data_IF_389734661165
#
_entry.id   IF_389734661165
#
_cell.length_a   1.000
_cell.length_b   1.000
_cell.length_c   1.000
_cell.angle_alpha   90.00
_cell.angle_beta   90.00
_cell.angle_gamma   90.00
#
_symmetry.space_group_name_H-M   'P 1'
#
loop_
_entity.id
_entity.type
_entity.pdbx_description
1 polymer ?
#
# COMPACT_ATOMS: atom_id res chain seq x y z
N UNK A 1 5.70 -12.34 -5.41
CA UNK A 1 5.90 -13.42 -6.20
C UNK A 1 5.32 -14.53 -5.28
N UNK A 2 5.58 -14.44 -4.15
CA UNK A 2 5.00 -15.79 -3.09
C UNK A 2 3.15 -15.80 -2.78
N UNK A 3 2.36 -14.54 -2.88
CA UNK A 3 1.18 -14.04 -2.60
C UNK A 3 1.55 -13.25 -1.61
N UNK A 4 2.52 -12.75 -1.19
CA UNK A 4 2.68 -11.52 0.05
C UNK A 4 2.81 -10.45 -0.38
N UNK A 5 2.26 -9.34 0.57
CA UNK A 5 1.79 -8.12 0.45
C UNK A 5 3.35 -7.80 0.99
N UNK A 6 4.20 -6.68 0.09
CA UNK A 6 5.46 -5.55 0.08
C UNK A 6 5.14 -4.46 0.26
N UNK A 7 5.75 -3.75 1.20
CA UNK A 7 6.09 -2.37 0.70
C UNK A 7 7.68 -1.88 1.25
N UNK A 8 8.06 -0.80 0.20
CA UNK A 8 8.91 -0.40 0.30
C UNK A 8 8.76 1.28 0.50
N UNK A 9 9.49 2.30 1.77
CA UNK A 9 9.22 3.70 2.25
C UNK A 9 10.76 3.96 2.29
N UNK A 10 10.59 5.06 1.79
CA UNK A 10 11.71 5.61 1.54
C UNK A 10 11.52 6.51 2.60
N UNK A 11 12.61 7.12 3.52
CA UNK A 11 11.99 8.28 4.63
C UNK A 11 13.22 8.74 4.80
N UNK A 12 13.49 10.35 5.18
CA UNK A 12 14.38 11.13 5.40
C UNK A 12 14.42 12.80 4.94
N UNK A 13 15.41 13.57 5.29
CA UNK A 13 14.88 14.69 5.35
C UNK A 13 15.77 15.28 3.67
N UNK A 14 15.10 16.21 3.11
CA UNK A 14 15.12 16.88 2.14
C UNK A 14 16.47 17.06 1.30
N UNK A 15 16.69 16.76 -0.37
CA UNK A 15 17.59 16.66 -1.06
C UNK A 15 18.57 15.07 -0.67
N UNK A 16 18.18 14.12 0.19
CA UNK A 16 18.77 13.25 0.39
C UNK A 16 18.60 11.93 -0.29
N UNK A 17 18.03 11.96 -1.71
CA UNK A 17 18.00 11.22 -2.70
C UNK A 17 16.85 10.21 -2.19
N UNK A 18 15.56 10.12 -1.53
CA UNK A 18 14.43 9.33 -1.76
C UNK A 18 13.97 9.28 -2.59
N UNK A 19 13.39 10.16 -3.58
CA UNK A 19 13.42 9.74 -4.97
C UNK A 19 13.90 9.07 -6.11
N UNK A 20 15.33 9.73 -5.97
CA UNK A 20 16.41 8.91 -6.58
C UNK A 20 16.46 7.33 -6.23
N UNK A 21 16.49 7.02 -5.12
CA UNK A 21 16.56 5.78 -4.98
C UNK A 21 15.35 4.89 -5.19
N UNK A 22 13.75 5.19 -5.00
CA UNK A 22 13.12 4.43 -5.68
C UNK A 22 13.23 4.26 -7.13
N UNK A 23 13.35 6.06 -8.01
CA UNK A 23 12.89 6.23 -9.31
C UNK A 23 14.36 5.83 -10.34
N UNK A 24 15.32 6.15 -9.90
CA UNK A 24 16.71 6.69 -9.87
C UNK A 24 16.42 7.80 -10.65
N UNK A 25 17.85 8.15 -11.56
CA UNK A 25 17.86 9.86 -12.45
C UNK A 25 16.48 9.87 -13.67
N UNK A 26 15.30 9.20 -13.43
CA UNK A 26 14.32 9.68 -14.19
C UNK A 26 14.69 8.36 -15.28
N UNK A 27 13.51 8.47 -16.44
CA UNK A 27 13.58 7.99 -17.68
C UNK A 27 14.48 7.96 -19.14
N UNK A 28 14.48 9.80 -18.87
CA UNK A 28 15.70 10.43 -19.97
C UNK A 28 16.79 10.07 -20.13
N UNK A 29 17.42 9.63 -19.12
CA UNK A 29 18.58 9.54 -18.22
C UNK A 29 19.23 8.00 -17.68
N UNK A 30 18.24 6.97 -18.38
CA UNK A 30 18.88 6.08 -17.85
C UNK A 30 19.90 5.63 -18.95
N UNK A 31 21.18 5.20 -18.41
CA UNK A 31 22.28 5.50 -18.86
C UNK A 31 22.79 3.17 -19.34
N UNK A 32 22.12 2.44 -18.46
CA UNK A 32 21.92 1.49 -18.39
C UNK A 32 21.58 0.78 -17.42
N UNK A 33 21.05 -0.62 -16.87
CA UNK A 33 20.18 -1.15 -15.57
C UNK A 33 20.53 -0.80 -14.60
N UNK A 34 21.58 -0.61 -14.30
CA UNK A 34 22.95 0.08 -13.16
C UNK A 34 22.06 1.71 -12.63
N UNK A 35 21.96 1.91 -13.40
CA UNK A 35 20.85 3.44 -13.14
C UNK A 35 19.90 3.67 -12.48
N UNK A 36 19.32 2.28 -12.97
CA UNK A 36 17.82 2.30 -12.57
C UNK A 36 17.25 2.20 -11.06
N UNK A 37 16.68 2.76 -10.39
CA UNK A 37 15.34 3.29 -9.56
C UNK A 37 15.36 1.30 -8.28
N UNK A 38 14.76 1.54 -7.46
CA UNK A 38 14.09 0.07 -6.87
C UNK A 38 12.95 -0.29 -7.65
N UNK A 39 12.23 0.65 -8.13
CA UNK A 39 10.79 0.20 -8.35
C UNK A 39 10.98 -0.73 -9.98
N UNK A 40 11.78 -0.19 -10.95
CA UNK A 40 12.27 -0.72 -12.42
C UNK A 40 12.92 -1.71 -12.24
N UNK A 41 13.72 -2.25 -11.37
CA UNK A 41 14.32 -3.48 -11.14
C UNK A 41 13.51 -4.38 -10.67
N UNK A 42 12.48 -4.21 -9.80
CA UNK A 42 11.30 -4.93 -9.50
C UNK A 42 10.51 -5.24 -10.40
N UNK A 43 9.89 -4.43 -11.15
CA UNK A 43 9.17 -4.44 -12.38
C UNK A 43 9.93 -5.62 -13.30
N UNK A 44 11.26 -5.44 -13.75
CA UNK A 44 11.70 -6.18 -14.37
C UNK A 44 12.09 -7.68 -13.93
N UNK A 45 12.49 -8.03 -12.56
CA UNK A 45 12.19 -9.10 -11.76
C UNK A 45 10.59 -9.82 -11.76
N UNK A 46 9.54 -9.51 -12.23
CA UNK A 46 8.18 -9.65 -12.09
C UNK A 46 8.27 -10.16 -13.45
N UNK A 47 8.41 -9.35 -14.26
CA UNK A 47 8.49 -9.59 -15.48
C UNK A 47 8.97 -11.04 -16.17
N UNK A 48 10.41 -11.11 -14.97
CA UNK A 48 11.68 -12.31 -16.04
C UNK A 48 10.46 -13.13 -14.82
N UNK A 49 10.36 -13.41 -14.18
CA UNK A 49 9.27 -14.42 -12.96
C UNK A 49 8.14 -14.81 -14.35
N UNK A 50 7.33 -13.61 -15.03
CA UNK A 50 6.39 -14.34 -15.83
C UNK A 50 6.76 -15.29 -16.42
N UNK A 51 7.58 -14.84 -17.64
CA UNK A 51 8.18 -15.36 -18.53
C UNK A 51 8.77 -16.55 -18.13
N UNK A 52 9.35 -17.06 -17.30
CA UNK A 52 9.96 -18.03 -16.62
C UNK A 52 8.71 -19.42 -16.22
N UNK A 53 7.65 -18.28 -15.88
CA UNK A 53 6.32 -19.37 -15.37
C UNK A 53 5.29 -19.75 -16.19
N UNK A 54 5.47 -20.06 -17.86
CA UNK A 54 4.24 -19.96 -18.73
C UNK A 54 2.98 -21.08 -17.89
N UNK A 55 3.33 -22.26 -17.25
CA UNK A 55 2.67 -22.93 -16.54
C UNK A 55 1.09 -21.84 -15.63
N UNK A 56 1.28 -20.63 -15.42
CA UNK A 56 0.38 -19.56 -15.06
C UNK A 56 -0.39 -19.04 -15.76
N UNK A 57 -1.49 -18.14 -15.66
CA UNK A 57 -2.33 -16.69 -16.02
C UNK A 57 -1.41 -15.83 -15.40
N UNK A 58 -1.29 -14.65 -15.91
CA UNK A 58 -0.62 -13.54 -14.67
C UNK A 58 -1.78 -12.17 -15.26
N UNK A 59 -2.25 -11.50 -14.19
CA UNK A 59 -2.35 -9.84 -14.57
C UNK A 59 -1.48 -9.09 -13.41
N UNK A 60 -0.72 -8.31 -14.04
CA UNK A 60 -0.06 -6.66 -14.07
C UNK A 60 -1.28 -5.72 -13.61
N UNK A 61 -1.41 -5.26 -12.64
CA UNK A 61 -2.19 -3.87 -12.62
C UNK A 61 -1.27 -2.82 -11.78
N UNK A 62 -1.17 -1.66 -11.94
CA UNK A 62 0.17 -0.21 -11.86
C UNK A 62 -0.85 0.61 -11.48
N UNK A 63 -0.88 1.13 -9.84
CA UNK A 63 -1.81 2.55 -9.62
C UNK A 63 -0.55 3.57 -8.97
N UNK A 64 -0.73 5.11 -9.38
CA UNK A 64 0.12 6.19 -8.80
C UNK A 64 -0.72 6.66 -8.31
N UNK A 65 -0.79 7.25 -6.63
CA UNK A 65 -1.51 8.45 -6.01
C UNK A 65 -0.21 9.25 -5.04
N UNK A 66 -1.03 10.58 -5.28
CA UNK A 66 0.09 11.55 -4.97
C UNK A 66 -0.97 11.79 -3.55
N UNK A 67 -0.43 12.46 -2.51
CA UNK A 67 -0.93 12.87 -1.08
C UNK A 67 -0.41 14.70 -0.94
N UNK A 68 -0.63 15.08 -1.46
CA UNK A 68 -0.71 16.79 -0.96
C UNK A 68 -1.70 17.43 -0.36
N UNK A 69 -0.90 18.08 1.11
CA UNK A 69 -1.98 18.85 1.83
C UNK A 69 -3.23 18.14 3.03
N UNK A 70 -2.88 16.55 2.63
CA UNK A 70 -3.94 15.40 2.91
C UNK A 70 -4.77 15.06 2.23
N UNK A 71 -4.91 15.66 0.82
CA UNK A 71 -5.76 15.08 -0.36
C UNK A 71 -4.85 14.30 -1.21
N UNK A 72 -5.42 13.13 -1.10
CA UNK A 72 -5.04 12.05 -2.41
C UNK A 72 -5.04 12.56 -3.80
N UNK A 73 -4.49 12.54 -4.87
CA UNK A 73 -4.69 12.95 -6.02
C UNK A 73 -4.10 11.40 -6.71
N UNK A 74 -4.85 10.90 -7.80
CA UNK A 74 -4.57 10.11 -8.64
C UNK A 74 -3.79 10.66 -9.99
N UNK A 75 -2.06 10.45 -10.35
CA UNK A 75 -1.67 10.50 -10.76
C UNK A 75 -1.28 9.92 -12.30
N UNK A 76 -2.06 9.00 -12.90
CA UNK A 76 -2.36 7.88 -13.70
C UNK A 76 -3.77 8.73 -14.47
N UNK A 77 -4.55 9.00 -13.44
CA UNK A 77 -6.16 9.74 -14.25
C UNK A 77 -6.89 8.29 -14.64
N UNK A 78 -6.81 6.86 -14.42
CA UNK A 78 -7.17 5.60 -14.51
C UNK A 78 -7.21 5.06 -13.56
N UNK A 79 -7.00 5.10 -12.39
CA UNK A 79 -7.25 4.55 -10.99
C UNK A 79 -6.03 3.09 -10.96
N UNK A 80 -6.55 1.81 -11.41
CA UNK A 80 -5.67 0.86 -11.67
C UNK A 80 -5.61 0.58 -13.32
N UNK A 81 -4.40 1.05 -13.89
CA UNK A 81 -3.70 0.40 -14.92
C UNK A 81 -3.70 -0.87 -15.86
N UNK A 82 -4.11 -2.02 -16.49
CA UNK A 82 -3.65 -2.58 -16.51
C UNK A 82 -2.46 -2.87 -17.56
N UNK A 83 -1.33 -3.54 -17.18
CA UNK A 83 -0.17 -3.63 -18.03
C UNK A 83 0.21 -5.15 -18.43
N UNK A 84 0.34 -5.25 -19.98
CA UNK A 84 1.55 -6.43 -20.38
C UNK A 84 2.64 -6.14 -20.22
N UNK A 85 3.07 -5.76 -20.49
CA UNK A 85 4.83 -5.41 -20.67
C UNK A 85 5.89 -4.57 -19.81
N UNK A 86 6.99 -4.89 -19.51
CA UNK A 86 7.57 -3.93 -18.57
C UNK A 86 7.77 -2.36 -19.35
N UNK A 87 7.87 -2.36 -20.99
CA UNK A 87 7.62 -0.74 -21.33
C UNK A 87 6.53 -0.23 -21.44
N UNK A 88 5.19 -0.80 -21.01
CA UNK A 88 3.87 -0.22 -20.48
C UNK A 88 3.71 0.21 -18.99
N UNK A 89 4.76 -0.41 -17.80
CA UNK A 89 4.61 -0.09 -16.70
C UNK A 89 5.72 1.13 -16.63
N UNK A 90 6.56 1.34 -17.60
CA UNK A 90 8.00 2.41 -17.37
C UNK A 90 7.22 3.49 -17.95
N UNK A 91 6.14 3.56 -19.10
CA UNK A 91 5.50 4.49 -19.62
C UNK A 91 4.37 5.32 -18.51
N UNK A 92 3.63 4.37 -18.32
CA UNK A 92 3.23 4.89 -16.58
C UNK A 92 3.40 5.62 -15.86
N UNK A 93 4.93 4.57 -15.24
CA UNK A 93 5.78 5.49 -14.26
C UNK A 93 6.38 6.86 -14.76
N UNK A 94 6.85 6.88 -15.81
CA UNK A 94 6.92 8.59 -16.73
C UNK A 94 5.71 9.49 -16.60
N UNK A 95 4.48 8.78 -17.01
CA UNK A 95 3.40 9.87 -16.74
C UNK A 95 3.39 10.28 -15.47
N UNK A 96 3.40 9.66 -14.18
CA UNK A 96 2.92 9.74 -13.00
C UNK A 96 3.79 10.59 -12.58
N UNK A 97 5.30 10.35 -12.56
CA UNK A 97 6.17 11.07 -12.11
C UNK A 97 5.97 12.81 -12.57
N UNK A 98 5.87 13.03 -14.21
CA UNK A 98 5.79 13.92 -15.13
C UNK A 98 4.94 14.83 -14.16
N UNK A 99 3.03 14.04 -14.04
CA UNK A 99 2.21 14.90 -13.57
C UNK A 99 2.65 15.15 -11.95
N UNK A 100 3.55 14.68 -11.11
CA UNK A 100 3.52 15.00 -9.96
C UNK A 100 3.97 16.42 -9.47
N UNK A 101 3.32 17.03 -8.38
CA UNK A 101 2.96 18.13 -8.38
C UNK A 101 4.66 18.25 -7.85
N UNK A 102 5.28 19.81 -7.57
CA UNK A 102 6.63 20.55 -6.94
C UNK A 102 6.59 20.57 -5.44
N UNK A 103 5.38 20.40 -5.05
CA UNK A 103 4.76 21.17 -3.29
C UNK A 103 5.53 19.19 -2.45
N UNK A 104 5.55 20.20 -1.31
CA UNK A 104 5.59 18.76 -0.44
C UNK A 104 5.23 17.68 -0.23
N UNK A 105 5.27 16.90 -1.02
CA UNK A 105 3.91 15.72 -1.60
C UNK A 105 4.66 14.27 -1.05
N UNK A 106 3.70 13.59 -0.56
CA UNK A 106 4.11 11.55 -0.77
C UNK A 106 3.44 11.34 -1.71
N UNK A 107 4.39 10.18 -2.70
CA UNK A 107 3.82 9.46 -3.50
C UNK A 107 4.03 8.07 -3.01
N UNK A 108 2.88 6.89 -3.72
CA UNK A 108 2.65 5.94 -3.45
C UNK A 108 2.72 5.16 -4.76
N UNK A 109 3.76 4.31 -5.42
CA UNK A 109 3.34 3.07 -6.81
C UNK A 109 2.91 2.33 -6.52
N UNK A 110 1.75 1.73 -6.72
CA UNK A 110 1.48 0.22 -6.47
C UNK A 110 1.71 -0.64 -7.70
N UNK A 111 1.97 -2.01 -7.54
CA UNK A 111 2.07 -3.16 -8.76
C UNK A 111 1.60 -4.02 -8.09
N UNK A 112 0.24 -4.60 -8.78
CA UNK A 112 -0.54 -5.80 -8.22
C UNK A 112 -0.23 -6.87 -9.36
N UNK A 113 0.43 -7.91 -8.76
CA UNK A 113 0.35 -8.84 -9.17
C UNK A 113 -0.95 -10.14 -9.03
N UNK A 114 -1.53 -10.52 -10.35
CA UNK A 114 -2.69 -11.81 -10.19
C UNK A 114 -2.12 -12.64 -11.12
N UNK A 115 -2.29 -13.72 -9.81
CA UNK A 115 -1.35 -15.09 -11.02
C UNK A 115 -2.81 -16.17 -10.68
N UNK A 116 -2.79 -17.26 -11.75
CA UNK A 116 -4.11 -17.99 -11.97
C UNK A 116 -3.73 -19.35 -12.23
N UNK A 117 -3.43 -20.82 -11.77
CA UNK A 117 -3.05 -21.48 -12.57
C UNK A 117 -3.84 -22.91 -11.84
N UNK A 118 -3.87 -24.00 -12.72
CA UNK A 118 -4.98 -25.26 -12.51
C UNK A 118 -3.79 -26.19 -11.36
N UNK A 119 -3.97 -26.21 -10.75
CA UNK A 119 -3.40 -27.56 -9.54
C UNK A 119 -3.40 -28.78 -10.06
N UNK A 120 -2.77 -29.82 -9.73
CA UNK A 120 -2.45 -31.14 -10.04
C UNK A 120 -3.96 -32.22 -9.57
N UNK A 121 -4.80 -31.47 -9.01
CA UNK A 121 -5.62 -31.88 -8.32
C UNK A 121 -6.80 -31.40 -9.34
N UNK A 122 -6.85 -30.48 -10.21
CA UNK A 122 -7.87 -29.79 -11.01
C UNK A 122 -8.67 -28.72 -10.57
N UNK A 123 -8.21 -27.91 -9.49
CA UNK A 123 -8.62 -26.96 -8.71
C UNK A 123 -7.83 -25.94 -9.46
N UNK A 124 -8.51 -24.74 -9.41
CA UNK A 124 -8.03 -23.06 -10.14
C UNK A 124 -7.32 -22.67 -8.53
N UNK A 125 -6.09 -22.62 -8.56
CA UNK A 125 -5.31 -21.97 -7.74
C UNK A 125 -4.99 -20.29 -7.63
N UNK A 126 -5.35 -19.46 -7.05
CA UNK A 126 -5.27 -17.95 -7.36
C UNK A 126 -4.05 -17.18 -6.35
N UNK A 127 -3.27 -16.28 -6.93
CA UNK A 127 -2.26 -15.74 -5.84
C UNK A 127 -2.40 -14.26 -6.25
N UNK A 128 -2.61 -13.75 -5.21
CA UNK A 128 -2.59 -12.06 -5.27
C UNK A 128 -1.32 -11.94 -4.81
N UNK A 129 -0.70 -10.61 -5.22
CA UNK A 129 0.78 -9.98 -4.36
C UNK A 129 0.74 -8.28 -4.62
N UNK A 130 0.86 -7.56 -3.93
CA UNK A 130 0.60 -5.84 -3.91
C UNK A 130 2.45 -5.59 -3.21
N UNK A 131 2.75 -4.97 -4.68
CA UNK A 131 4.31 -4.42 -3.77
C UNK A 131 3.61 -2.98 -3.87
N UNK A 132 4.26 -1.95 -3.02
CA UNK A 132 3.93 -0.28 -2.86
C UNK A 132 5.21 -0.01 -1.86
N UNK A 133 5.64 1.59 -3.40
CA UNK A 133 6.30 1.82 -3.41
C UNK A 133 6.71 3.68 -2.68
N UNK A 134 6.19 3.85 -1.63
CA UNK A 134 6.22 4.99 -0.97
C UNK A 134 7.34 6.22 -0.54
N UNK A 135 7.43 7.22 -1.43
CA UNK A 135 7.88 8.02 -1.76
C UNK A 135 7.53 9.13 -0.94
N UNK A 136 8.22 9.66 0.17
CA UNK A 136 7.51 9.86 1.70
C UNK A 136 8.24 11.82 1.75
N UNK A 137 7.43 12.56 1.62
CA UNK A 137 7.78 13.72 1.66
C UNK A 137 9.25 14.15 2.64
N UNK A 138 9.81 15.22 2.38
CA UNK A 138 10.81 15.62 3.43
C UNK A 138 10.07 15.94 4.70
N UNK A 139 11.47 14.85 6.05
CA UNK A 139 11.40 15.29 7.00
C UNK A 139 12.06 16.62 7.81
N UNK A 140 11.36 18.18 8.05
CA UNK A 140 12.06 18.92 8.70
C UNK A 140 11.49 19.32 10.29
N UNK A 141 12.22 18.86 10.68
CA UNK A 141 11.59 18.39 12.47
C UNK A 141 12.36 19.62 13.19
N UNK A 142 13.70 20.53 12.56
CA UNK A 142 14.56 21.17 13.67
C UNK A 142 14.04 22.40 12.26
N UNK A 143 14.43 23.65 13.54
CA UNK A 143 14.33 24.69 12.70
C UNK A 143 12.74 25.47 12.36
N UNK A 144 13.54 26.60 11.57
CA UNK A 144 12.01 27.67 10.72
C UNK A 144 11.55 26.70 9.80
N UNK A 145 10.36 25.97 9.74
CA UNK A 145 9.79 25.61 7.91
C UNK A 145 10.18 26.35 7.23
N UNK A 146 10.14 26.04 5.79
CA UNK A 146 10.46 27.60 4.62
C UNK A 146 9.20 27.98 4.45
N UNK A 147 9.11 29.34 3.86
CA UNK A 147 7.23 29.91 4.07
C UNK A 147 6.90 29.50 2.99
N UNK A 148 5.82 28.92 3.06
CA UNK A 148 4.46 28.43 2.55
C UNK A 148 5.03 26.52 2.44
N UNK A 149 5.98 26.05 2.94
CA UNK A 149 6.05 24.74 3.29
C UNK A 149 5.78 24.27 4.46
N UNK A 150 4.73 23.92 5.58
CA UNK A 150 4.44 24.01 6.77
C UNK A 150 4.93 22.47 7.44
N UNK A 151 5.62 21.75 8.47
CA UNK A 151 5.80 20.35 8.87
C UNK A 151 4.57 19.83 8.50
N UNK A 152 4.70 18.97 7.69
CA UNK A 152 3.79 17.90 7.34
C UNK A 152 3.47 17.11 8.65
N UNK A 153 1.68 17.34 8.45
CA UNK A 153 0.91 16.57 9.81
C UNK A 153 0.44 14.99 9.36
N UNK A 154 0.59 14.71 7.94
CA UNK A 154 1.40 12.99 7.96
C UNK A 154 2.32 12.45 8.66
N UNK A 155 3.55 13.06 8.62
CA UNK A 155 4.58 12.59 8.55
C UNK A 155 4.32 12.45 10.34
N UNK A 156 4.39 13.38 11.33
CA UNK A 156 4.29 13.68 12.19
C UNK A 156 3.00 12.68 12.62
N UNK A 157 2.04 12.50 12.36
CA UNK A 157 1.43 11.05 12.43
C UNK A 157 2.02 9.82 12.29
N UNK A 158 2.83 9.28 11.13
CA UNK A 158 3.47 8.49 11.64
C UNK A 158 4.22 8.06 12.46
N UNK A 159 5.07 9.64 12.66
CA UNK A 159 5.78 9.00 14.06
C UNK A 159 5.13 8.78 15.24
N UNK A 160 4.03 9.15 15.17
CA UNK A 160 3.16 8.57 16.51
C UNK A 160 2.48 7.58 16.80
N UNK A 161 2.08 6.76 15.29
CA UNK A 161 1.77 5.94 15.07
C UNK A 161 2.66 5.06 15.42
N UNK A 162 3.99 4.94 14.73
CA UNK A 162 5.55 4.00 15.36
C UNK A 162 5.61 3.96 16.48
N UNK A 163 5.59 5.15 17.40
CA UNK A 163 5.61 5.32 18.67
C UNK A 163 4.30 4.33 19.24
N UNK A 164 3.52 4.98 19.14
CA UNK A 164 2.20 3.71 19.85
C UNK A 164 2.36 2.27 19.59
N UNK A 165 2.78 1.86 18.40
CA UNK A 165 3.19 0.73 17.99
C UNK A 165 4.30 0.16 18.65
N UNK A 166 4.92 0.28 19.18
CA UNK A 166 6.59 0.24 20.15
C UNK A 166 6.52 0.31 21.51
N UNK A 167 5.02 1.08 22.12
CA UNK A 167 4.59 1.71 23.27
C UNK A 167 4.67 -0.52 24.19
N UNK A 168 5.17 -0.88 24.76
CA UNK A 168 5.09 -2.06 25.33
C UNK A 168 3.56 -2.20 26.34
N UNK A 169 2.81 -1.43 26.70
CA UNK A 169 1.88 -1.04 27.19
C UNK A 169 0.72 -1.72 26.23
N UNK A 170 1.09 -1.35 24.70
CA UNK A 170 -0.25 -1.38 23.94
C UNK A 170 0.49 -2.84 23.04
N UNK A 171 2.05 -3.36 23.26
CA UNK A 171 2.10 -4.58 22.34
C UNK A 171 1.92 -5.53 23.03
N UNK A 172 1.80 -5.50 24.78
CA UNK A 172 1.17 -6.45 25.17
C UNK A 172 -0.07 -6.69 25.87
N UNK A 173 -1.03 -5.18 25.18
CA UNK A 173 -2.26 -4.75 25.98
C UNK A 173 -3.46 -5.51 24.53
N UNK A 174 -4.42 -5.74 25.14
CA UNK A 174 -5.69 -6.71 24.10
C UNK A 174 -6.37 -5.49 23.18
N UNK A 175 -6.44 -4.13 23.45
CA UNK A 175 -7.47 -3.16 22.97
C UNK A 175 -6.50 -1.40 22.79
N UNK A 176 -5.42 -1.77 21.95
CA UNK A 176 -4.23 -0.36 21.22
C UNK A 176 -5.28 0.00 20.70
N UNK A 177 -5.77 1.29 21.04
CA UNK A 177 -5.70 2.10 19.43
C UNK A 177 -4.72 3.08 18.79
N UNK A 178 -4.82 1.80 17.90
CA UNK A 178 -3.33 2.70 17.15
C UNK A 178 -4.43 3.78 15.99
N UNK A 179 -3.61 5.38 16.26
CA UNK A 179 -4.31 6.44 15.18
C UNK A 179 -4.29 6.55 13.77
N UNK A 180 -4.12 5.36 12.97
CA UNK A 180 -4.02 5.30 11.60
C UNK A 180 -5.20 6.47 10.86
N UNK A 181 -6.17 6.35 11.28
CA UNK A 181 -7.24 7.44 10.73
C UNK A 181 -7.05 8.95 10.65
N UNK A 182 -6.08 9.47 11.79
CA UNK A 182 -6.20 10.39 11.87
C UNK A 182 -5.27 11.53 10.49
N UNK A 183 -4.44 10.59 9.85
CA UNK A 183 -4.28 11.52 8.57
C UNK A 183 -4.46 10.28 7.68
N UNK A 184 -4.36 10.91 6.39
CA UNK A 184 -4.80 10.05 4.73
C UNK A 184 -3.34 9.00 4.54
N UNK A 185 -2.34 9.84 4.50
CA UNK A 185 -0.85 9.32 4.61
C UNK A 185 -0.72 8.03 5.65
N UNK A 186 -0.64 8.04 7.57
CA UNK A 186 -1.10 6.87 7.94
C UNK A 186 -2.39 6.08 7.71
N UNK A 187 -3.39 6.56 7.32
CA UNK A 187 -4.32 5.32 6.89
C UNK A 187 -3.96 4.45 4.93
N UNK A 188 -2.88 5.24 4.56
CA UNK A 188 -2.26 4.55 3.45
C UNK A 188 -1.47 3.43 3.96
N UNK A 189 -0.63 4.22 4.77
CA UNK A 189 0.44 3.04 4.97
C UNK A 189 -0.26 2.49 5.98
N UNK A 190 -1.22 2.26 6.60
CA UNK A 190 -1.44 0.97 7.71
C UNK A 190 -0.96 0.04 7.43
N UNK A 191 -0.80 -0.74 6.35
CA UNK A 191 -0.67 -1.92 5.90
C UNK A 191 0.53 -2.21 6.06
N UNK A 192 1.64 -1.52 5.76
CA UNK A 192 3.13 -0.90 6.00
C UNK A 192 3.96 -0.82 7.48
N UNK A 193 2.91 -0.29 8.31
CA UNK A 193 3.24 -0.56 9.60
C UNK A 193 2.59 -0.89 10.90
N UNK A 194 2.53 -2.02 11.47
CA UNK A 194 1.95 -2.64 12.48
C UNK A 194 0.81 -3.24 11.67
N UNK A 195 0.79 -3.23 9.66
CA UNK A 195 -0.05 -4.22 9.02
C UNK A 195 0.24 -5.72 8.48
N UNK A 196 -0.46 -6.17 7.45
CA UNK A 196 0.33 -7.15 6.93
C UNK A 196 1.29 -7.25 5.88
N UNK A 197 1.76 -6.18 5.10
CA UNK A 197 2.90 -5.85 4.28
C UNK A 197 4.39 -6.61 5.28
N UNK A 198 5.41 -7.04 4.05
CA UNK A 198 6.81 -7.29 4.44
C UNK A 198 7.03 -6.11 4.20
N UNK A 199 7.40 -5.26 5.13
CA UNK A 199 8.30 -3.70 4.86
C UNK A 199 9.46 -3.69 4.83
N UNK A 200 10.04 -3.07 3.92
CA UNK A 200 11.22 -2.08 3.71
C UNK A 200 11.20 -0.54 4.08
N UNK A 201 11.94 -0.60 5.00
CA UNK A 201 12.11 1.12 5.36
C UNK A 201 13.68 1.86 4.99
N UNK A 202 13.85 2.54 3.88
CA UNK A 202 14.84 2.94 3.26
C UNK A 202 15.19 4.41 4.21
N UNK A 203 16.29 4.21 4.99
CA UNK A 203 16.40 5.83 4.94
C UNK A 203 17.80 6.64 4.51
N UNK A 204 17.32 7.64 3.91
CA UNK A 204 17.75 8.82 3.37
C UNK A 204 18.35 10.47 3.92
N UNK A 205 19.26 9.53 4.73
CA UNK A 205 20.07 10.79 5.65
C UNK A 205 21.51 11.79 4.98
N UNK A 206 21.45 12.45 5.68
CA UNK A 206 23.03 13.22 5.19
C UNK A 206 23.86 13.45 6.22
N UNK A 207 25.25 13.38 5.42
CA UNK A 207 26.63 12.75 6.34
C UNK A 207 26.97 13.94 6.62
N UNK A 208 26.39 15.50 6.50
CA UNK A 208 26.83 16.93 6.60
C UNK A 208 27.22 17.45 8.09
N UNK A 209 27.39 18.04 8.86
CA UNK A 209 27.68 18.26 10.42
C UNK A 209 26.44 19.15 10.87
N UNK A 210 26.29 20.15 9.63
CA UNK A 210 24.79 20.91 9.88
C UNK A 210 23.81 19.85 9.70
N UNK A 211 23.81 18.68 9.12
CA UNK A 211 22.08 18.19 9.63
C UNK A 211 22.27 17.19 10.56
N UNK A 212 23.49 17.09 11.74
CA UNK A 212 23.42 16.15 12.46
C UNK A 212 22.11 15.79 13.46
N UNK A 213 21.66 17.21 14.04
CA UNK A 213 20.06 16.75 14.45
C UNK A 213 18.75 16.16 13.81
N UNK A 214 19.19 16.37 12.38
CA UNK A 214 17.66 15.88 11.35
C UNK A 214 18.33 14.56 11.50
N UNK A 215 19.25 14.24 11.07
CA UNK A 215 19.87 12.51 10.56
C UNK A 215 19.41 12.30 11.90
N UNK A 216 19.81 12.09 13.46
CA UNK A 216 19.83 11.50 14.22
C UNK A 216 18.53 11.40 14.50
N UNK A 217 17.50 12.18 14.76
CA UNK A 217 16.00 11.99 14.58
C UNK A 217 15.64 11.07 13.78
N UNK A 218 16.29 10.96 12.18
CA UNK A 218 15.94 9.81 11.66
C UNK A 218 16.58 8.54 11.60
N UNK A 219 17.25 8.52 12.15
CA UNK A 219 18.02 7.24 13.04
C UNK A 219 17.10 6.96 13.93
N UNK A 220 16.88 7.67 14.89
CA UNK A 220 15.91 7.43 16.04
C UNK A 220 14.57 6.82 15.81
N UNK A 221 13.90 7.81 14.90
CA UNK A 221 12.92 6.95 14.00
C UNK A 221 13.20 5.50 13.60
N UNK A 222 13.73 5.38 12.96
CA UNK A 222 14.40 4.04 11.96
C UNK A 222 14.82 2.87 13.24
N UNK A 223 14.82 3.50 14.72
CA UNK A 223 15.41 2.06 15.43
C UNK A 223 14.39 2.17 16.08
N UNK A 224 12.83 2.61 15.82
CA UNK A 224 11.59 2.36 16.69
C UNK A 224 11.11 1.69 15.53
N UNK A 225 10.94 2.06 14.16
CA UNK A 225 10.44 1.37 12.97
C UNK A 225 10.90 -0.04 13.37
N UNK A 226 12.01 -0.49 13.54
CA UNK A 226 12.72 -1.77 13.66
C UNK A 226 11.83 -2.88 15.07
N UNK A 227 11.10 -1.95 15.43
CA UNK A 227 10.76 -3.00 17.07
C UNK A 227 9.26 -2.67 16.14
N UNK A 228 9.01 -2.46 15.24
CA UNK A 228 6.99 -2.55 15.21
C UNK A 228 6.92 -4.14 14.15
N UNK A 229 5.96 -4.85 14.61
CA UNK A 229 5.50 -6.44 14.20
C UNK A 229 4.76 -5.94 13.19
N UNK A 230 4.83 -6.58 12.19
CA UNK A 230 3.91 -6.96 10.91
C UNK A 230 3.23 -8.40 11.13
N UNK A 231 1.99 -8.57 10.80
CA UNK A 231 1.40 -10.00 10.51
C UNK A 231 1.41 -10.31 8.92
N UNK A 232 2.27 -10.58 8.49
CA UNK A 232 2.24 -11.12 6.87
C UNK A 232 1.61 -12.27 6.70
N UNK A 233 0.39 -12.48 5.81
CA UNK A 233 -0.34 -13.18 5.30
C UNK A 233 -0.17 -13.27 3.37
N UNK A 234 -0.49 -14.65 3.50
CA UNK A 234 -0.23 -15.04 2.25
C UNK A 234 -1.51 -15.00 1.53
N UNK A 235 -1.93 -14.14 0.00
CA UNK A 235 -2.81 -14.23 -0.38
C UNK A 235 -2.89 -15.12 -1.50
N UNK A 236 -3.34 -16.33 -0.87
CA UNK A 236 -3.57 -17.31 -2.11
C UNK A 236 -5.13 -18.12 -1.74
N UNK A 237 -5.59 -18.73 -2.52
CA UNK A 237 -7.03 -19.39 -2.48
C UNK A 237 -7.33 -19.96 -3.49
N UNK A 238 -7.99 -21.17 -3.19
CA UNK A 238 -8.81 -21.91 -4.70
C UNK A 238 -10.04 -22.26 -4.75
N UNK A 239 -10.28 -22.48 -5.96
CA UNK A 239 -11.94 -22.30 -5.97
C UNK A 239 -12.16 -23.62 -7.51
N UNK A 240 -13.10 -24.07 -7.81
CA UNK A 240 -13.42 -25.21 -8.41
C UNK A 240 -14.41 -25.20 -9.78
N UNK A 241 -14.42 -23.75 -10.23
CA UNK A 241 -15.16 -23.49 -10.76
C UNK A 241 -16.38 -23.56 -10.81
N UNK A 242 -17.22 -24.00 -10.33
CA UNK A 242 -18.69 -24.36 -9.90
C UNK A 242 -19.29 -22.78 -9.85
N UNK A 243 -20.32 -22.60 -11.11
CA UNK A 243 -21.37 -21.90 -10.99
C UNK A 243 -22.20 -21.98 -9.64
N UNK A 244 -22.36 -21.05 -9.40
CA UNK A 244 -23.31 -20.73 -8.34
C UNK A 244 -24.35 -20.86 -8.75
N UNK A 245 -25.53 -21.98 -8.91
CA UNK A 245 -26.62 -21.80 -9.81
C UNK A 245 -27.78 -21.61 -8.76
N UNK A 246 -28.37 -20.69 -8.64
CA UNK A 246 -29.34 -20.29 -7.89
C UNK A 246 -30.23 -20.99 -7.21
N UNK A 247 -30.33 -22.45 -7.25
CA UNK A 247 -30.59 -23.47 -6.93
C UNK A 247 -30.30 -23.94 -5.50
N UNK A 248 -28.20 -24.09 -5.56
CA UNK A 248 -28.04 -24.52 -4.20
C UNK A 248 -28.14 -23.29 -3.14
N UNK A 249 -29.00 -22.38 -3.22
CA UNK A 249 -28.75 -21.64 -2.19
C UNK A 249 -29.59 -22.16 -0.83
N UNK A 250 -29.05 -22.47 0.46
CA UNK A 250 -30.00 -22.29 1.45
C UNK A 250 -31.47 -22.26 1.31
N UNK A 251 -32.26 -22.97 0.87
CA UNK A 251 -33.80 -22.23 1.20
C UNK A 251 -33.83 -22.15 2.84
N UNK A 252 -33.78 -21.18 2.99
CA UNK A 252 -34.55 -19.92 4.19
C UNK A 252 -35.48 -21.45 4.70
N UNK A 253 -34.74 -21.92 5.67
CA UNK A 253 -36.10 -22.79 6.91
C UNK A 253 -36.74 -21.86 7.81
N UNK A 254 -38.03 -20.95 7.37
CA UNK A 254 -38.55 -20.16 8.31
C UNK A 254 -38.98 -21.44 9.24
N UNK A 255 -38.04 -20.84 10.23
CA UNK A 255 -38.16 -21.79 11.96
C UNK A 255 -39.03 -20.21 12.83
N UNK A 256 -40.27 -19.85 12.68
CA UNK A 256 -40.75 -18.89 13.82
C UNK A 256 -40.47 -19.24 15.17
N UNK A 257 -38.95 -18.80 15.59
CA UNK A 257 -39.00 -19.27 17.47
C UNK A 257 -37.46 -18.47 17.63
N UNK A 258 -36.24 -18.46 16.95
CA UNK A 258 -35.73 -18.20 17.20
C UNK A 258 -34.54 -16.67 17.43
N UNK A 259 -34.07 -16.23 18.52
CA UNK A 259 -34.01 -14.68 18.95
C UNK A 259 -32.43 -14.68 17.79
N UNK A 260 -31.95 -13.55 18.11
CA UNK A 260 -31.05 -12.66 16.81
C UNK A 260 -29.37 -13.58 16.52
N UNK A 261 -29.37 -14.66 17.42
CA UNK A 261 -27.68 -15.04 17.58
C UNK A 261 -27.26 -16.67 17.56
N UNK A 262 -28.97 -17.49 17.07
CA UNK A 262 -28.35 -18.62 16.82
C UNK A 262 -29.07 -19.27 15.61
N UNK A 263 -28.77 -19.12 14.43
CA UNK A 263 -28.79 -19.36 13.08
C UNK A 263 -27.78 -19.38 12.13
N UNK A 264 -26.56 -19.00 11.97
CA UNK A 264 -25.59 -19.30 10.70
C UNK A 264 -24.52 -20.75 10.90
N UNK A 265 -24.96 -21.84 10.63
CA UNK A 265 -23.66 -23.18 10.44
C UNK A 265 -23.59 -23.48 8.85
N UNK A 266 -22.42 -22.99 8.28
CA UNK A 266 -22.60 -23.97 6.96
C UNK A 266 -22.89 -23.53 5.77
N UNK A 267 -21.41 -22.99 4.83
CA UNK A 267 -21.48 -23.18 3.63
C UNK A 267 -21.38 -21.56 3.16
N UNK A 268 -20.31 -20.70 2.54
CA UNK A 268 -19.98 -19.10 2.14
C UNK A 268 -20.14 -18.31 3.07
N UNK A 269 -19.31 -18.27 4.14
CA UNK A 269 -18.77 -16.97 5.19
C UNK A 269 -17.94 -16.15 4.11
N UNK A 270 -17.17 -17.17 3.04
CA UNK A 270 -16.26 -16.08 2.40
C UNK A 270 -16.77 -15.28 1.06
N UNK A 271 -17.95 -15.35 0.17
CA UNK A 271 -17.94 -14.97 -0.37
C UNK A 271 -18.52 -13.58 0.26
N UNK A 272 -19.35 -13.89 1.06
CA UNK A 272 -20.09 -12.76 1.94
C UNK A 272 -19.06 -11.81 2.46
N UNK A 273 -17.53 -12.88 3.07
CA UNK A 273 -16.41 -11.52 3.87
C UNK A 273 -15.75 -11.30 2.61
N UNK A 274 -15.41 -11.65 1.55
CA UNK A 274 -14.98 -11.04 0.41
C UNK A 274 -15.80 -9.84 -0.03
N UNK A 275 -17.03 -9.64 -0.11
CA UNK A 275 -18.13 -9.07 -0.74
C UNK A 275 -18.31 -7.90 0.06
N UNK A 276 -18.06 -8.42 1.73
CA UNK A 276 -18.33 -7.49 2.65
C UNK A 276 -16.74 -6.58 2.62
N UNK A 277 -15.42 -7.32 2.18
CA UNK A 277 -14.56 -6.98 2.24
C UNK A 277 -13.93 -5.46 1.32
N UNK A 278 -14.44 -6.34 -0.07
CA UNK A 278 -14.65 -5.27 -1.14
C UNK A 278 -15.75 -4.15 -0.94
N UNK A 279 -16.50 -4.26 -0.18
CA UNK A 279 -17.72 -3.29 -0.11
C UNK A 279 -17.79 -2.67 1.22
N UNK A 280 -16.99 -3.00 2.47
CA UNK A 280 -16.67 -2.08 3.36
C UNK A 280 -15.49 -0.88 2.78
N UNK A 281 -14.45 -1.39 1.77
CA UNK A 281 -13.90 -0.36 0.86
C UNK A 281 -14.16 0.90 0.11
N UNK A 282 -15.72 -0.09 -0.53
CA UNK A 282 -16.69 0.86 -1.45
C UNK A 282 -17.17 1.93 -0.74
N UNK A 283 -17.93 1.28 0.67
CA UNK A 283 -18.85 2.20 1.59
C UNK A 283 -17.47 3.23 2.46
N UNK A 284 -16.50 2.85 2.73
CA UNK A 284 -15.81 4.10 3.25
C UNK A 284 -15.08 4.82 2.62
N UNK A 285 -15.25 4.24 1.15
CA UNK A 285 -14.80 5.56 0.21
C UNK A 285 -16.04 6.52 -0.05
N UNK A 286 -16.77 6.13 -0.35
CA UNK A 286 -18.59 6.50 -0.79
C UNK A 286 -18.97 7.26 0.53
N UNK A 287 -18.29 6.78 2.02
CA UNK A 287 -18.85 7.60 3.08
C UNK A 287 -17.93 8.80 2.76
N UNK A 288 -16.69 8.84 3.05
CA UNK A 288 -15.48 9.75 2.75
C UNK A 288 -15.72 10.55 1.92
N UNK A 289 -16.37 10.19 0.73
CA UNK A 289 -16.82 11.28 -0.18
C UNK A 289 -18.28 11.90 -0.24
N UNK A 290 -19.10 11.36 0.26
CA UNK A 290 -20.37 11.73 0.80
C UNK A 290 -20.07 13.24 2.17
N UNK A 291 -19.29 12.76 2.84
CA UNK A 291 -18.94 13.51 3.94
C UNK A 291 -18.01 14.87 3.38
N UNK A 292 -17.17 14.98 2.44
CA UNK A 292 -16.35 15.54 1.53
C UNK A 292 -17.67 16.47 0.88
N UNK A 293 -18.94 15.92 0.43
CA UNK A 293 -19.54 16.53 -0.62
C UNK A 293 -20.85 17.50 0.51
N UNK A 294 -20.62 16.51 1.55
CA UNK A 294 -21.60 17.65 2.79
C UNK A 294 -21.12 18.85 3.25
N UNK A 295 -19.94 18.59 3.21
CA UNK A 295 -19.09 19.36 4.50
C UNK A 295 -18.73 20.80 2.89
N UNK A 296 -19.30 20.28 1.67
CA UNK A 296 -18.70 21.48 0.47
C UNK A 296 -20.05 22.14 0.06
N UNK A 297 -21.37 22.47 1.00
CA UNK A 297 -22.16 23.14 0.79
C UNK A 297 -23.08 23.52 2.03
N UNK A 298 -21.91 23.78 3.06
CA UNK A 298 -22.64 24.92 4.05
C UNK A 298 -21.12 25.74 3.97
#
# INVERSE_FOLDING_TARGET
LEGFDASVVTYGQRGQGKTYTLYGPGFECVYGEADQGVVQRCVRDIFAHIAGHSERTYAVNVGFVEICEGEVCDLLDMGNVHCQSVEEVFRWLQIGLATRQPKSAHSLFTLTLEQQWVSKEGLIQHRLSTASFSDLCATERWGEPPPGNPRDAGLQMLELVVNTLTDPSIMYGVNGNIPYGQTTLTTLLKDSFGGRAQTLVILCVSPQEQHVAETLGNLQFAFKVQCVRNYVIMNTYSDDNTPISPETMPKASSNPGAGPLAQVAAGDNFGLQFAASQWFKLVSNAEGLFAKLMASNL
#
